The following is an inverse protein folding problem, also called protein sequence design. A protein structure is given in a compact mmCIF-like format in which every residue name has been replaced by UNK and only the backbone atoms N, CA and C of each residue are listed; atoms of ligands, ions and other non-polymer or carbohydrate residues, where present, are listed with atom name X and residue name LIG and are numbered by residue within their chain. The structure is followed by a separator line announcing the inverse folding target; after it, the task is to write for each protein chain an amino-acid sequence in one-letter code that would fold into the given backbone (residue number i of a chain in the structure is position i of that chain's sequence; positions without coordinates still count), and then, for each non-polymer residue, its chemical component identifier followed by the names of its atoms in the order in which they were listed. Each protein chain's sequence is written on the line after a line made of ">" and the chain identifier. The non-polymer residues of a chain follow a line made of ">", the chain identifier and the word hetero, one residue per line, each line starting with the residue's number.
data_IF_650917927418
#
_entry.id   IF_650917927418
#
_cell.length_a   1.000
_cell.length_b   1.000
_cell.length_c   1.000
_cell.angle_alpha   90.00
_cell.angle_beta   90.00
_cell.angle_gamma   90.00
#
_symmetry.space_group_name_H-M   'P 1'
#
loop_
_entity.id
_entity.type
_entity.pdbx_description
1 polymer ?
#
# COMPACT_ATOMS: atom_id res chain seq x y z
N UNK A 1 -17.34 31.66 3.90
CA UNK A 1 -18.78 31.18 4.10
C UNK A 1 -19.70 31.82 2.70
N UNK A 2 -20.76 31.07 2.71
CA UNK A 2 -21.47 31.30 1.69
C UNK A 2 -22.35 32.12 1.91
N UNK A 3 -22.43 33.32 0.56
CA UNK A 3 -22.74 34.76 1.05
C UNK A 3 -21.82 35.56 1.48
N UNK A 4 -20.48 35.20 1.38
CA UNK A 4 -19.66 35.82 1.68
C UNK A 4 -19.04 36.87 0.20
N UNK A 5 -19.22 38.25 -0.24
CA UNK A 5 -18.91 38.89 -1.40
C UNK A 5 -18.02 39.23 -1.76
N UNK A 6 -18.04 38.29 -2.83
CA UNK A 6 -16.85 37.87 -4.16
C UNK A 6 -16.65 36.42 -3.97
N UNK A 7 -17.43 35.93 -3.32
CA UNK A 7 -17.47 33.80 -2.83
C UNK A 7 -18.15 33.50 -3.61
N UNK A 8 -17.97 32.60 -4.89
CA UNK A 8 -18.64 32.15 -5.71
C UNK A 8 -18.63 30.71 -6.06
N UNK A 9 -19.35 30.01 -6.28
CA UNK A 9 -19.37 28.41 -5.88
C UNK A 9 -19.96 27.79 -7.61
N UNK A 10 -19.40 27.60 -8.46
CA UNK A 10 -19.58 26.75 -10.07
C UNK A 10 -20.42 25.68 -9.57
N UNK A 11 -21.35 25.30 -10.47
CA UNK A 11 -21.72 23.65 -10.82
C UNK A 11 -21.27 22.77 -10.72
N UNK A 12 -21.92 21.77 -9.56
CA UNK A 12 -21.29 20.57 -9.62
C UNK A 12 -20.77 20.02 -10.19
N UNK A 13 -19.30 19.11 -10.80
CA UNK A 13 -19.11 18.45 -11.38
C UNK A 13 -19.56 17.10 -11.70
N UNK A 14 -19.43 16.41 -12.97
CA UNK A 14 -20.59 15.17 -12.87
C UNK A 14 -18.89 13.91 -13.23
N UNK A 15 -19.14 13.20 -11.78
CA UNK A 15 -17.85 12.54 -11.43
C UNK A 15 -18.29 11.14 -12.60
N UNK A 16 -16.82 10.23 -11.83
CA UNK A 16 -16.84 9.11 -12.60
C UNK A 16 -18.29 8.18 -11.04
N UNK A 17 -17.19 8.54 -10.01
CA UNK A 17 -17.77 7.82 -9.06
C UNK A 17 -17.61 8.92 -7.95
N UNK A 18 -17.98 8.31 -6.30
CA UNK A 18 -18.36 8.80 -5.20
C UNK A 18 -19.79 10.33 -5.47
N UNK A 19 -20.76 10.39 -6.20
CA UNK A 19 -21.39 11.29 -7.04
C UNK A 19 -22.12 11.64 -5.56
N UNK A 20 -22.48 11.41 -4.89
CA UNK A 20 -23.09 12.38 -3.51
C UNK A 20 -22.53 12.71 -3.02
N UNK A 21 -20.98 13.03 -2.94
CA UNK A 21 -20.18 14.02 -2.63
C UNK A 21 -19.89 15.29 -3.63
N UNK A 22 -20.76 16.29 -3.17
CA UNK A 22 -20.77 17.66 -4.05
C UNK A 22 -19.64 18.00 -4.42
N UNK A 23 -18.68 18.27 -5.54
CA UNK A 23 -17.31 19.43 -5.65
C UNK A 23 -17.70 20.11 -6.78
N UNK A 24 -17.08 21.18 -6.38
CA UNK A 24 -17.02 22.45 -7.64
C UNK A 24 -16.33 23.51 -7.55
N UNK A 25 -15.84 23.87 -8.60
CA UNK A 25 -14.79 25.17 -8.80
C UNK A 25 -15.08 26.14 -7.64
N UNK A 26 -14.55 27.18 -7.29
CA UNK A 26 -14.58 27.98 -6.16
C UNK A 26 -13.90 29.09 -6.82
N UNK A 27 -14.99 30.54 -6.94
CA UNK A 27 -14.07 31.52 -6.99
C UNK A 27 -13.96 32.26 -5.69
N UNK A 28 -13.03 32.75 -5.93
CA UNK A 28 -12.55 34.39 -4.68
C UNK A 28 -12.03 35.15 -5.68
N UNK A 29 -13.63 36.32 -5.86
CA UNK A 29 -12.92 37.96 -6.22
C UNK A 29 -13.17 38.69 -5.38
N UNK A 30 -11.57 39.45 -5.16
CA UNK A 30 -11.27 40.80 -4.07
C UNK A 30 -12.22 40.04 -2.93
N UNK A 31 -12.23 38.65 -2.42
CA UNK A 31 -12.61 38.70 -0.96
C UNK A 31 -12.09 39.00 0.09
N UNK A 32 -12.69 39.81 1.06
CA UNK A 32 -12.49 40.40 2.16
C UNK A 32 -12.32 39.38 3.16
N UNK A 33 -11.29 39.39 4.00
CA UNK A 33 -11.45 38.17 5.28
C UNK A 33 -10.77 39.35 6.11
N UNK A 34 -11.36 39.35 7.52
CA UNK A 34 -11.05 39.76 8.72
C UNK A 34 -9.35 39.24 9.19
N UNK A 35 -8.52 39.89 9.56
CA UNK A 35 -7.12 39.17 9.91
C UNK A 35 -7.49 38.11 10.62
N UNK A 36 -8.77 38.18 12.15
CA UNK A 36 -8.77 37.34 13.17
C UNK A 36 -9.26 35.76 12.62
N UNK A 37 -9.19 35.86 11.51
CA UNK A 37 -9.89 34.75 10.59
C UNK A 37 -8.45 34.24 10.35
N UNK A 38 -7.46 34.07 10.24
CA UNK A 38 -6.03 33.84 10.09
C UNK A 38 -5.84 32.64 10.91
N UNK A 39 -5.62 31.07 10.49
CA UNK A 39 -5.48 30.13 11.13
C UNK A 39 -3.86 30.41 11.85
N UNK A 40 -4.01 30.07 13.23
CA UNK A 40 -3.09 30.03 13.78
C UNK A 40 -2.20 31.19 13.60
N UNK A 41 -2.84 32.23 13.59
CA UNK A 41 -2.35 33.93 13.44
C UNK A 41 -1.02 34.61 13.39
N UNK A 42 -0.45 33.67 12.45
CA UNK A 42 0.86 34.51 12.03
C UNK A 42 0.97 33.78 10.57
N UNK A 43 1.49 34.85 10.15
CA UNK A 43 1.51 34.72 7.96
C UNK A 43 2.32 34.42 7.90
N UNK A 44 2.14 33.63 6.77
CA UNK A 44 3.13 32.52 5.88
C UNK A 44 3.10 30.88 6.41
N UNK A 45 2.30 31.02 7.24
CA UNK A 45 2.39 29.20 7.81
C UNK A 45 1.79 28.25 7.22
N UNK A 46 0.98 28.58 6.16
CA UNK A 46 -0.31 27.88 6.03
C UNK A 46 0.21 26.49 5.42
N UNK A 47 1.31 26.28 3.81
CA UNK A 47 1.66 25.54 3.47
C UNK A 47 2.53 24.82 4.90
N UNK A 48 3.05 24.85 5.66
CA UNK A 48 3.56 24.15 6.86
C UNK A 48 1.99 23.42 7.77
N UNK A 49 0.96 23.96 8.03
CA UNK A 49 0.15 23.93 8.50
C UNK A 49 -0.79 22.70 7.83
N UNK A 50 -1.27 23.49 6.10
CA UNK A 50 -1.85 22.40 5.04
C UNK A 50 -0.69 20.97 5.04
N UNK A 51 0.26 20.69 4.97
CA UNK A 51 1.37 19.85 5.58
C UNK A 51 1.02 18.92 6.79
N UNK A 52 0.81 19.21 7.70
CA UNK A 52 0.68 18.65 9.00
C UNK A 52 -0.71 18.25 8.60
N UNK A 53 -1.41 18.59 8.39
CA UNK A 53 -2.86 17.85 8.15
C UNK A 53 -2.65 16.82 7.43
N UNK A 54 -2.24 16.94 6.41
CA UNK A 54 -2.38 16.17 5.35
C UNK A 54 -1.45 14.73 5.49
N UNK A 55 -0.31 14.71 7.03
CA UNK A 55 -0.05 13.65 7.16
C UNK A 55 -1.05 12.55 7.96
N UNK A 56 -1.84 13.39 8.59
CA UNK A 56 -3.30 12.64 9.09
C UNK A 56 -4.28 12.06 8.04
N UNK A 57 -4.34 13.02 7.50
CA UNK A 57 -5.87 12.60 6.54
C UNK A 57 -5.72 11.79 5.12
N UNK A 58 -4.33 11.30 4.79
CA UNK A 58 -3.96 10.60 4.11
C UNK A 58 -3.85 8.74 4.53
N UNK A 59 -4.16 9.14 5.90
CA UNK A 59 -4.56 7.75 6.65
C UNK A 59 -5.80 7.43 6.44
N UNK A 60 -6.53 8.43 6.81
CA UNK A 60 -8.78 8.62 7.07
C UNK A 60 -8.50 7.97 5.31
N UNK A 61 -7.98 8.63 4.32
CA UNK A 61 -8.45 8.30 2.67
C UNK A 61 -7.28 6.68 2.88
N UNK A 62 -7.10 6.18 2.87
CA UNK A 62 -6.40 5.25 3.17
C UNK A 62 -7.84 3.97 3.82
N UNK A 63 -8.00 4.30 5.03
CA UNK A 63 -9.18 3.50 5.45
C UNK A 63 -10.45 3.21 4.99
N UNK A 64 -10.66 4.64 4.12
CA UNK A 64 -12.11 4.04 3.42
C UNK A 64 -11.62 3.63 2.25
N UNK A 65 -10.33 4.11 1.89
CA UNK A 65 -10.12 2.31 0.56
C UNK A 65 -10.12 0.57 1.43
N UNK A 66 -10.30 0.95 1.81
CA UNK A 66 -9.61 -0.37 2.73
C UNK A 66 -11.24 -0.79 3.27
N UNK A 67 -12.19 -0.28 3.43
CA UNK A 67 -13.25 -0.84 3.49
C UNK A 67 -14.19 -0.96 2.55
N UNK A 68 -13.65 0.04 1.35
CA UNK A 68 -13.64 -0.22 0.05
C UNK A 68 -13.24 -1.88 -0.70
N UNK A 69 -12.26 -2.19 -0.17
CA UNK A 69 -11.78 -3.52 -0.27
C UNK A 69 -12.31 -4.49 -0.17
N UNK A 70 -12.64 -4.26 1.30
CA UNK A 70 -13.46 -5.23 2.43
C UNK A 70 -14.73 -5.65 1.58
N UNK A 71 -15.68 -4.42 1.16
CA UNK A 71 -17.10 -4.46 1.53
C UNK A 71 -16.65 -5.10 -0.78
N UNK A 72 -16.00 -4.73 -1.33
CA UNK A 72 -15.74 -5.74 -2.62
C UNK A 72 -15.59 -7.16 -2.30
N UNK A 73 -15.01 -7.70 -1.51
CA UNK A 73 -14.46 -8.94 -1.15
C UNK A 73 -15.77 -9.43 -0.65
N UNK A 74 -16.47 -9.08 0.41
CA UNK A 74 -18.21 -9.31 1.01
C UNK A 74 -19.13 -9.47 0.11
N UNK A 75 -18.80 -9.24 -0.63
CA UNK A 75 -19.98 -9.62 -2.29
C UNK A 75 -19.32 -10.69 -3.02
N UNK A 76 -18.13 -10.69 -3.53
CA UNK A 76 -17.26 -11.77 -4.27
C UNK A 76 -17.30 -13.48 -3.43
N UNK A 77 -17.33 -13.67 -2.10
CA UNK A 77 -16.84 -14.34 -1.04
C UNK A 77 -18.00 -15.42 -1.46
N UNK A 78 -19.49 -14.74 -1.33
CA UNK A 78 -20.44 -15.56 -1.05
C UNK A 78 -20.97 -15.86 -2.43
N UNK A 79 -20.65 -14.90 -3.37
CA UNK A 79 -20.75 -15.53 -4.91
C UNK A 79 -20.15 -17.07 -5.12
N UNK A 80 -18.81 -16.75 -5.15
CA UNK A 80 -17.70 -17.58 -4.93
C UNK A 80 -18.62 -19.04 -4.71
N UNK A 81 -19.30 -18.47 -3.56
CA UNK A 81 -19.85 -20.40 -3.13
C UNK A 81 -20.91 -20.49 -3.70
N UNK A 82 -21.74 -19.86 -4.05
CA UNK A 82 -23.29 -19.80 -4.34
C UNK A 82 -23.42 -20.31 -6.00
N UNK A 83 -22.54 -19.53 -7.00
CA UNK A 83 -21.60 -20.08 -8.17
C UNK A 83 -21.52 -21.04 -8.95
N UNK A 84 -22.51 -21.91 -9.90
CA UNK A 84 -21.75 -23.74 -9.68
C UNK A 84 -21.50 -23.26 -11.39
N UNK A 85 -20.11 -23.60 -11.33
CA UNK A 85 -20.07 -23.28 -12.82
C UNK A 85 -18.66 -24.97 -13.12
N UNK A 86 -18.66 -25.54 -13.99
CA UNK A 86 -17.62 -26.60 -14.24
C UNK A 86 -18.04 -27.84 -13.30
N UNK A 87 -19.26 -28.41 -12.85
CA UNK A 87 -19.59 -29.07 -11.73
C UNK A 87 -19.50 -28.83 -10.26
N UNK A 88 -19.26 -27.93 -10.05
CA UNK A 88 -18.97 -27.17 -9.16
C UNK A 88 -19.39 -25.88 -8.25
N UNK A 89 -19.16 -25.06 -7.11
CA UNK A 89 -18.72 -24.19 -7.08
C UNK A 89 -17.63 -23.20 -7.48
N UNK A 90 -17.90 -22.00 -7.30
CA UNK A 90 -16.44 -21.18 -8.32
C UNK A 90 -15.84 -20.82 -6.95
N UNK A 91 -15.70 -21.39 -5.74
CA UNK A 91 -15.17 -21.29 -4.85
C UNK A 91 -14.13 -22.46 -4.37
N UNK A 92 -14.46 -23.62 -5.02
CA UNK A 92 -13.36 -24.94 -5.42
C UNK A 92 -12.51 -24.60 -6.48
N UNK A 93 -12.86 -23.58 -7.81
CA UNK A 93 -11.83 -23.85 -8.36
C UNK A 93 -10.33 -22.68 -8.22
N UNK A 94 -9.04 -23.20 -7.88
CA UNK A 94 -8.12 -22.54 -7.41
C UNK A 94 -7.71 -21.78 -8.44
N UNK A 95 -7.76 -21.82 -9.74
CA UNK A 95 -7.41 -20.80 -10.35
C UNK A 95 -8.05 -19.58 -10.59
N UNK A 96 -9.50 -19.74 -9.76
CA UNK A 96 -10.30 -18.24 -10.14
C UNK A 96 -10.24 -17.68 -8.43
N UNK A 97 -10.06 -18.81 -7.32
CA UNK A 97 -10.02 -18.36 -6.14
C UNK A 97 -8.38 -17.49 -6.03
N UNK A 98 -7.34 -18.30 -6.46
CA UNK A 98 -6.06 -17.46 -6.02
C UNK A 98 -5.45 -16.72 -6.99
N UNK A 99 -6.33 -16.38 -7.87
CA UNK A 99 -6.33 -15.35 -8.67
C UNK A 99 -6.99 -14.33 -8.14
N UNK A 100 -8.29 -14.11 -7.89
CA UNK A 100 -9.45 -13.10 -7.61
C UNK A 100 -9.61 -12.69 -6.60
N UNK A 101 -9.68 -13.83 -5.30
CA UNK A 101 -9.68 -13.29 -4.28
C UNK A 101 -9.12 -13.30 -3.06
N UNK A 102 -7.90 -14.67 -3.44
CA UNK A 102 -6.89 -14.90 -1.89
C UNK A 102 -6.09 -13.65 -1.41
N UNK A 103 -5.07 -13.06 -2.95
CA UNK A 103 -4.33 -12.39 -3.15
C UNK A 103 -4.62 -10.86 -2.85
N UNK A 104 -6.46 -10.78 -3.27
CA UNK A 104 -6.41 -9.59 -2.51
C UNK A 104 -6.82 -9.22 -1.11
N UNK A 105 -7.73 -10.47 0.06
CA UNK A 105 -7.93 -10.44 1.23
C UNK A 105 -6.16 -10.39 1.74
N UNK A 106 -5.32 -10.89 1.19
CA UNK A 106 -3.64 -10.79 1.62
C UNK A 106 -3.57 -9.24 1.70
N UNK A 107 -3.94 -8.68 0.72
CA UNK A 107 -3.26 -7.10 0.49
C UNK A 107 -4.57 -6.47 2.04
N UNK A 108 -5.80 -7.00 1.75
CA UNK A 108 -6.31 -6.09 2.42
C UNK A 108 -5.65 -6.36 4.24
N UNK A 109 -5.65 -7.97 4.71
CA UNK A 109 -4.90 -7.85 5.95
C UNK A 109 -3.52 -7.20 6.24
N UNK A 110 -2.78 -6.69 5.31
CA UNK A 110 -1.84 -6.16 5.34
C UNK A 110 -1.68 -4.97 5.46
N UNK A 111 -2.82 -4.22 4.43
CA UNK A 111 -3.45 -2.64 4.96
C UNK A 111 -3.81 -2.50 6.48
N UNK A 112 -4.67 -3.52 6.72
CA UNK A 112 -5.47 -3.46 7.73
C UNK A 112 -4.26 -3.39 9.09
N UNK A 113 -3.12 -4.20 9.22
CA UNK A 113 -1.90 -4.28 9.82
C UNK A 113 -1.63 -3.06 10.03
N UNK A 114 -0.94 -2.49 8.92
CA UNK A 114 -0.05 -0.90 8.59
C UNK A 114 -0.93 0.06 9.31
N UNK A 115 -2.46 0.11 8.70
CA UNK A 115 -3.13 1.25 9.37
C UNK A 115 -3.04 1.68 10.92
N UNK A 116 -3.64 0.05 11.31
CA UNK A 116 -3.39 0.20 12.95
C UNK A 116 -2.41 0.16 13.64
N UNK A 117 -0.97 0.24 12.98
CA UNK A 117 0.43 0.36 13.53
C UNK A 117 0.54 2.24 13.64
N UNK A 118 -0.36 2.47 12.28
CA UNK A 118 0.31 3.69 12.30
C UNK A 118 -0.83 4.73 12.80
N UNK A 119 -2.21 4.22 13.34
CA UNK A 119 -2.81 4.99 13.98
C UNK A 119 -2.55 5.32 15.69
N UNK A 120 -2.09 3.90 15.95
CA UNK A 120 -1.47 3.68 17.16
C UNK A 120 -0.38 4.74 17.55
N UNK A 121 0.60 4.98 16.85
CA UNK A 121 1.43 5.93 16.10
C UNK A 121 1.56 7.17 16.38
N UNK A 122 0.19 7.75 15.64
CA UNK A 122 -0.43 9.10 16.16
C UNK A 122 -0.91 9.30 17.28
N UNK A 123 -1.37 8.30 17.97
CA UNK A 123 -1.92 8.65 19.25
C UNK A 123 -1.14 8.38 20.15
N UNK A 124 0.20 8.15 20.02
CA UNK A 124 1.18 7.62 21.11
C UNK A 124 2.45 8.79 20.97
N UNK A 125 2.96 9.35 19.58
CA UNK A 125 3.87 9.84 18.91
C UNK A 125 3.55 11.27 18.77
N UNK A 126 4.21 12.36 19.27
CA UNK A 126 4.16 13.68 18.71
C UNK A 126 5.11 13.94 17.40
N UNK A 127 5.88 12.65 17.16
CA UNK A 127 6.35 13.15 15.58
C UNK A 127 5.64 13.01 14.46
N UNK A 128 6.22 13.89 12.94
CA UNK A 128 5.22 13.59 11.94
C UNK A 128 5.04 12.61 11.32
N UNK A 129 4.37 11.59 11.20
CA UNK A 129 4.15 10.84 9.81
C UNK A 129 3.94 10.75 8.84
N UNK A 130 3.77 11.83 8.24
CA UNK A 130 3.84 12.20 6.69
C UNK A 130 4.19 10.89 6.10
N UNK A 131 4.88 10.48 6.11
CA UNK A 131 5.98 9.71 5.29
C UNK A 131 4.86 7.92 5.71
N UNK A 132 4.88 7.74 6.71
CA UNK A 132 4.01 6.55 7.13
C UNK A 132 2.26 6.65 6.60
N UNK A 133 2.21 8.11 6.74
CA UNK A 133 0.41 8.31 6.01
C UNK A 133 0.63 8.43 4.60
N UNK A 134 1.73 8.42 3.93
CA UNK A 134 1.74 8.21 2.16
C UNK A 134 2.32 6.95 1.99
N UNK A 135 3.04 6.13 2.40
CA UNK A 135 2.96 4.59 2.30
C UNK A 135 1.68 3.92 2.58
N UNK A 136 1.02 4.43 3.42
CA UNK A 136 -0.54 3.76 3.82
C UNK A 136 -1.64 4.23 2.64
N UNK A 137 -1.82 5.13 2.42
CA UNK A 137 -2.54 5.48 0.94
C UNK A 137 -1.73 5.13 -0.07
N UNK A 138 -0.55 5.35 -0.29
CA UNK A 138 -0.40 4.54 -1.41
C UNK A 138 -0.76 3.29 -2.10
N UNK A 139 -0.24 2.03 -0.69
CA UNK A 139 -0.57 0.84 -1.04
C UNK A 139 -1.83 0.74 -0.67
N UNK A 140 -2.71 1.40 0.43
CA UNK A 140 -4.10 0.64 0.56
C UNK A 140 -4.64 1.12 -0.85
N UNK A 141 -4.96 2.18 -1.06
CA UNK A 141 -5.92 2.85 -2.48
C UNK A 141 -5.56 2.35 -3.45
N UNK A 142 -3.95 1.59 -3.82
CA UNK A 142 -3.84 1.05 -5.07
C UNK A 142 -4.42 -0.53 -5.01
N UNK A 143 -4.18 -1.00 -3.71
CA UNK A 143 -4.79 -2.40 -3.49
C UNK A 143 -6.40 -2.55 -3.51
N UNK A 144 -6.56 -1.55 -2.52
CA UNK A 144 -8.39 -1.59 -3.08
C UNK A 144 -8.89 -1.56 -4.32
N UNK A 145 -8.32 -0.25 -5.01
CA UNK A 145 -8.57 -0.35 -6.43
C UNK A 145 -8.71 -1.92 -7.13
N UNK A 146 -7.36 -2.37 -7.34
CA UNK A 146 -7.19 -3.67 -8.03
C UNK A 146 -8.07 -4.66 -6.68
N UNK A 147 -8.42 -4.86 -6.18
CA UNK A 147 -9.25 -5.76 -5.36
C UNK A 147 -10.51 -5.49 -6.15
N UNK A 148 -11.21 -4.02 -6.10
CA UNK A 148 -12.52 -3.85 -6.68
C UNK A 148 -12.59 -4.12 -8.28
N UNK A 149 -11.37 -4.64 -8.76
CA UNK A 149 -11.49 -4.54 -10.23
C UNK A 149 -11.70 -6.33 -10.60
N UNK A 150 -10.76 -6.87 -9.57
CA UNK A 150 -10.98 -8.23 -9.17
C UNK A 150 -11.98 -8.46 -9.10
N UNK A 151 -12.81 -8.41 -7.48
CA UNK A 151 -14.02 -8.67 -7.57
C UNK A 151 -15.05 -8.42 -8.89
N UNK A 152 -14.83 -7.21 -9.46
CA UNK A 152 -16.11 -7.44 -10.38
C UNK A 152 -15.65 -8.00 -11.65
N UNK A 153 -14.59 -8.76 -11.83
CA UNK A 153 -14.20 -10.03 -12.86
C UNK A 153 -14.78 -11.15 -11.62
N UNK A 154 -14.70 -11.51 -11.30
CA UNK A 154 -14.99 -12.91 -10.07
C UNK A 154 -16.60 -12.68 -10.16
N UNK A 155 -17.18 -11.87 -10.47
CA UNK A 155 -19.01 -11.77 -10.68
C UNK A 155 -19.06 -12.09 -11.90
N UNK A 156 -18.02 -11.75 -13.02
CA UNK A 156 -18.24 -12.17 -14.44
C UNK A 156 -18.89 -11.00 -15.03
N UNK A 157 -20.41 -11.11 -15.59
CA UNK A 157 -20.94 -10.40 -16.53
C UNK A 157 -22.11 -9.62 -15.43
N UNK A 158 -22.40 -10.54 -14.38
CA UNK A 158 -22.98 -9.83 -13.27
C UNK A 158 -22.44 -8.63 -12.41
N UNK A 159 -21.02 -8.77 -12.76
CA UNK A 159 -19.85 -7.30 -12.04
C UNK A 159 -19.91 -6.42 -12.73
N UNK A 160 -20.55 -6.80 -13.76
CA UNK A 160 -20.84 -5.19 -15.37
C UNK A 160 -21.93 -4.43 -15.09
N UNK A 161 -22.95 -5.25 -14.47
CA UNK A 161 -24.76 -4.39 -14.43
C UNK A 161 -24.58 -3.67 -13.07
N UNK A 162 -25.24 -2.45 -13.38
CA UNK A 162 -25.58 -1.85 -11.88
C UNK A 162 -26.36 -2.28 -10.95
N UNK A 163 -27.44 -3.62 -10.87
CA UNK A 163 -27.96 -4.06 -10.11
C UNK A 163 -26.79 -4.93 -8.95
N UNK A 164 -25.58 -5.01 -9.47
CA UNK A 164 -25.07 -5.11 -8.19
C UNK A 164 -23.34 -4.28 -7.92
N UNK A 165 -23.65 -4.03 -6.28
CA UNK A 165 -23.17 -2.96 -6.04
C UNK A 165 -21.59 -2.49 -6.32
N UNK A 166 -20.63 -4.18 -6.62
CA UNK A 166 -19.48 -3.84 -7.12
C UNK A 166 -19.03 -3.24 -7.72
N UNK A 167 -19.78 -2.75 -8.64
CA UNK A 167 -19.26 -2.23 -10.12
C UNK A 167 -19.14 -0.49 -9.71
N UNK A 168 -19.92 -0.04 -8.82
CA UNK A 168 -20.19 1.43 -8.06
C UNK A 168 -18.92 1.45 -7.19
N UNK A 169 -18.57 0.17 -6.11
CA UNK A 169 -17.51 0.45 -5.61
C UNK A 169 -16.17 0.65 -6.58
N UNK A 170 -15.86 -0.11 -7.32
CA UNK A 170 -14.71 -0.12 -8.48
C UNK A 170 -14.68 1.79 -8.72
N UNK A 171 -15.23 2.11 -9.31
CA UNK A 171 -16.40 3.72 -9.73
C UNK A 171 -15.91 4.75 -8.58
N UNK A 172 -16.05 4.02 -7.06
CA UNK A 172 -16.06 4.85 -5.95
C UNK A 172 -14.56 4.98 -5.58
N UNK A 173 -14.38 4.42 -5.10
CA UNK A 173 -12.53 3.31 -4.49
C UNK A 173 -10.94 4.30 -5.56
N UNK A 174 -11.66 4.54 -6.82
CA UNK A 174 -10.58 5.15 -7.72
C UNK A 174 -10.05 6.45 -7.72
N UNK A 175 -10.86 7.05 -6.92
CA UNK A 175 -10.53 8.61 -6.84
C UNK A 175 -9.76 8.30 -5.44
N UNK A 176 -9.68 7.60 -4.76
CA UNK A 176 -8.72 7.25 -3.40
C UNK A 176 -6.94 7.34 -4.37
N UNK A 177 -7.00 6.95 -5.34
CA UNK A 177 -5.33 6.99 -5.81
C UNK A 177 -5.26 8.38 -6.35
N UNK A 178 -5.78 9.40 -6.36
CA UNK A 178 -5.71 10.72 -7.06
C UNK A 178 -5.86 11.71 -5.48
N UNK A 179 -7.06 11.79 -5.57
CA UNK A 179 -6.95 13.23 -4.44
C UNK A 179 -6.35 12.81 -3.12
N UNK A 180 -5.61 14.08 -2.36
CA UNK A 180 -5.12 14.39 -0.98
C UNK A 180 -3.55 13.51 -1.24
N UNK A 181 -3.47 13.87 -2.60
CA UNK A 181 -2.25 14.10 -3.44
C UNK A 181 -2.11 12.31 -4.08
N UNK A 182 -1.73 12.32 -5.72
CA UNK A 182 -2.02 11.22 -6.68
C UNK A 182 -0.68 10.12 -5.82
N UNK A 183 -1.05 8.59 -6.58
CA UNK A 183 -0.04 8.02 -5.80
C UNK A 183 1.60 8.21 -6.21
N UNK A 184 1.75 9.21 -7.75
CA UNK A 184 2.92 9.06 -7.89
C UNK A 184 3.35 10.27 -7.12
N UNK A 185 2.45 11.57 -6.54
CA UNK A 185 2.88 12.09 -5.17
C UNK A 185 3.01 11.36 -3.54
N UNK A 186 2.35 10.65 -3.63
CA UNK A 186 2.84 9.66 -2.69
C UNK A 186 4.38 8.85 -2.87
N UNK A 187 4.44 8.01 -4.15
CA UNK A 187 6.06 7.83 -3.93
C UNK A 187 6.70 8.88 -4.19
N UNK A 188 6.74 10.35 -4.76
CA UNK A 188 7.74 11.35 -4.37
C UNK A 188 8.00 11.52 -2.76
N UNK A 189 7.36 11.47 -1.96
CA UNK A 189 7.35 12.14 -0.59
C UNK A 189 8.29 10.52 -0.25
N UNK A 190 7.59 9.46 -0.26
CA UNK A 190 8.15 8.54 0.44
C UNK A 190 9.51 8.22 -0.20
N UNK A 191 10.16 7.98 -1.57
CA UNK A 191 11.07 7.73 -1.78
C UNK A 191 12.19 9.35 -1.17
N UNK A 192 11.80 10.39 -1.24
CA UNK A 192 12.84 11.47 -0.77
C UNK A 192 12.88 11.75 0.71
N UNK A 193 12.05 11.33 1.50
CA UNK A 193 12.22 11.43 2.48
C UNK A 193 13.24 10.37 3.13
N UNK A 194 12.45 9.05 2.74
CA UNK A 194 13.24 7.81 2.90
C UNK A 194 14.74 7.88 2.80
N UNK A 195 14.86 8.21 1.55
CA UNK A 195 16.44 8.47 1.25
C UNK A 195 17.33 9.37 1.82
N UNK A 196 16.71 10.26 2.79
CA UNK A 196 16.99 11.42 3.37
C UNK A 196 17.62 10.84 4.79
N UNK A 197 16.73 10.08 5.22
CA UNK A 197 16.67 9.10 6.36
C UNK A 197 17.80 8.26 6.15
N UNK A 198 17.71 7.24 5.28
CA UNK A 198 18.82 6.17 5.02
C UNK A 198 20.28 6.75 5.12
N UNK A 199 20.54 8.06 4.23
CA UNK A 199 21.71 8.54 4.33
C UNK A 199 21.95 9.08 5.72
N UNK A 200 21.22 10.03 6.16
CA UNK A 200 21.13 10.92 7.60
C UNK A 200 21.20 9.54 8.63
N UNK A 201 21.39 8.30 8.69
CA UNK A 201 21.78 7.23 9.81
C UNK A 201 22.63 6.87 9.68
N UNK A 202 23.22 6.65 8.18
CA UNK A 202 24.24 5.66 7.71
C UNK A 202 24.38 4.59 8.00
N UNK A 203 23.03 4.19 7.20
CA UNK A 203 22.95 2.49 7.66
C UNK A 203 22.04 2.10 8.65
N UNK A 204 21.76 2.99 10.03
CA UNK A 204 21.07 2.31 10.88
C UNK A 204 19.43 1.86 10.92
N UNK A 205 18.74 3.03 10.19
CA UNK A 205 17.30 2.67 10.35
C UNK A 205 17.04 1.72 9.22
N UNK A 206 17.67 1.23 8.20
CA UNK A 206 17.75 -0.04 7.46
C UNK A 206 18.10 -1.34 8.32
N UNK A 207 18.94 -0.75 8.88
CA UNK A 207 19.65 -2.17 9.87
C UNK A 207 19.08 -2.52 11.08
N UNK A 208 18.10 -1.31 11.75
CA UNK A 208 17.10 -1.17 12.58
C UNK A 208 15.99 -2.64 12.66
N UNK A 209 15.68 -2.33 11.30
CA UNK A 209 14.44 -3.25 10.45
C UNK A 209 14.89 -4.48 10.25
N UNK A 210 16.23 -4.75 9.48
CA UNK A 210 16.67 -6.01 9.16
C UNK A 210 16.99 -6.71 10.53
N UNK A 211 17.17 -6.05 11.40
CA UNK A 211 17.85 -6.66 13.20
C UNK A 211 16.32 -7.21 13.52
N UNK A 212 15.46 -6.24 13.45
CA UNK A 212 13.81 -6.53 14.15
C UNK A 212 13.49 -8.11 13.15
N UNK A 213 13.57 -7.85 11.72
CA UNK A 213 13.13 -8.72 11.11
C UNK A 213 13.85 -9.96 11.19
N UNK A 214 15.25 -10.46 11.25
CA UNK A 214 16.23 -11.34 11.78
C UNK A 214 15.67 -11.64 13.05
N UNK A 215 15.77 -11.30 14.56
CA UNK A 215 15.42 -11.66 15.76
C UNK A 215 13.55 -12.15 16.02
N UNK A 216 12.77 -11.50 14.93
CA UNK A 216 11.63 -12.37 14.76
C UNK A 216 11.69 -13.39 13.83
N UNK A 217 12.01 -13.85 12.48
CA UNK A 217 12.52 -14.91 11.99
C UNK A 217 12.76 -16.52 12.74
N UNK A 218 13.94 -15.62 13.91
CA UNK A 218 14.36 -16.62 14.92
C UNK A 218 13.77 -17.21 15.92
N UNK A 219 12.63 -16.11 16.27
CA UNK A 219 11.41 -16.68 17.35
C UNK A 219 10.18 -17.46 16.33
N UNK A 220 10.27 -16.75 15.34
CA UNK A 220 9.25 -17.42 14.06
C UNK A 220 9.19 -17.81 13.04
N UNK A 221 10.22 -18.62 12.73
CA UNK A 221 10.27 -18.88 10.92
C UNK A 221 9.10 -18.79 10.04
N UNK A 222 7.96 -19.06 10.54
CA UNK A 222 6.86 -19.31 10.06
C UNK A 222 6.03 -17.99 9.63
N UNK A 223 6.89 -16.27 9.40
CA UNK A 223 6.06 -15.41 9.31
C UNK A 223 6.53 -14.76 8.24
N UNK A 224 7.66 -15.50 7.11
CA UNK A 224 8.35 -14.84 5.86
C UNK A 224 9.01 -13.30 6.32
N UNK A 225 9.66 -13.03 7.85
CA UNK A 225 10.26 -12.68 8.62
C UNK A 225 11.84 -12.11 7.19
N UNK A 226 12.33 -13.28 7.60
CA UNK A 226 13.77 -13.68 6.86
C UNK A 226 14.12 -13.15 5.59
N UNK A 227 12.84 -12.78 4.56
CA UNK A 227 12.64 -12.06 3.61
C UNK A 227 12.29 -11.17 3.91
N UNK A 228 12.00 -10.25 4.54
CA UNK A 228 11.89 -8.77 4.91
C UNK A 228 12.88 -8.59 5.47
N UNK A 229 13.60 -9.39 6.56
CA UNK A 229 15.01 -8.62 6.90
C UNK A 229 16.38 -8.50 5.81
N UNK A 230 16.10 -9.51 4.62
CA UNK A 230 16.83 -9.37 3.20
C UNK A 230 16.56 -7.77 2.46
N UNK A 231 15.39 -7.67 2.42
CA UNK A 231 14.62 -6.90 1.77
C UNK A 231 15.12 -5.25 2.55
N UNK A 232 15.22 -5.18 4.12
CA UNK A 232 15.82 -4.11 4.38
C UNK A 232 16.94 -4.03 4.38
N UNK A 233 18.38 -4.65 4.96
CA UNK A 233 19.53 -4.75 3.94
C UNK A 233 19.37 -4.21 2.54
N UNK A 234 18.85 -4.89 1.96
CA UNK A 234 18.91 -4.60 -0.01
C UNK A 234 18.29 -3.36 -0.09
N UNK A 235 17.34 -2.70 0.70
CA UNK A 235 16.81 -1.32 0.95
C UNK A 235 18.04 -0.02 0.98
N UNK A 236 18.73 -0.40 2.24
CA UNK A 236 20.03 0.74 2.40
C UNK A 236 20.95 0.50 0.87
N UNK A 237 21.13 -0.60 0.79
CA UNK A 237 22.57 -0.39 -0.49
C UNK A 237 21.67 0.08 -1.89
N UNK A 238 20.17 -0.20 -2.25
CA UNK A 238 19.37 0.33 -3.35
C UNK A 238 19.91 2.15 -2.89
N UNK A 239 19.24 2.48 -1.61
CA UNK A 239 19.05 4.24 -1.68
C UNK A 239 20.96 4.62 -1.95
N UNK A 240 21.57 3.80 -1.23
CA UNK A 240 23.78 4.24 -1.54
C UNK A 240 23.95 4.16 -2.62
N UNK A 241 23.67 3.18 -3.55
CA UNK A 241 23.99 2.84 -4.86
C UNK A 241 22.88 4.30 -5.88
N UNK A 242 21.53 4.33 -5.74
CA UNK A 242 21.06 5.46 -6.01
C UNK A 242 21.67 7.04 -5.64
N UNK A 243 22.19 7.17 -4.42
CA UNK A 243 23.27 7.98 -4.43
C UNK A 243 24.87 8.09 -5.26
N UNK A 244 24.97 7.04 -5.08
CA UNK A 244 26.82 6.89 -5.46
C UNK A 244 26.50 6.99 -7.15
N UNK A 245 25.39 6.64 -7.86
CA UNK A 245 25.07 6.62 -9.45
C UNK A 245 24.49 7.91 -10.21
N UNK A 246 23.85 8.93 -9.09
CA UNK A 246 23.17 10.10 -8.88
C UNK A 246 22.06 9.55 -9.73
N UNK A 247 21.13 8.57 -9.35
CA UNK A 247 20.00 8.33 -9.83
C UNK A 247 18.62 9.29 -9.40
N UNK A 248 19.14 9.64 -7.98
CA UNK A 248 17.89 10.17 -7.32
C UNK A 248 17.30 11.37 -7.88
N UNK A 249 17.52 11.71 -9.00
CA UNK A 249 17.19 12.89 -10.22
C UNK A 249 16.27 11.89 -10.95
N UNK A 250 16.17 10.54 -11.02
CA UNK A 250 15.64 10.05 -12.11
C UNK A 250 14.16 9.59 -11.41
N UNK A 251 13.02 10.17 -11.51
CA UNK A 251 11.92 10.28 -11.05
C UNK A 251 11.20 8.59 -10.84
N UNK A 252 11.26 7.92 -11.69
CA UNK A 252 10.92 6.52 -12.27
C UNK A 252 11.48 5.30 -11.35
N UNK A 253 12.84 5.79 -11.41
CA UNK A 253 13.91 4.96 -10.06
C UNK A 253 13.49 5.20 -9.01
N UNK A 254 13.20 6.28 -8.67
CA UNK A 254 12.89 6.95 -7.25
C UNK A 254 11.58 6.45 -7.07
N UNK A 255 10.14 6.82 -7.73
CA UNK A 255 9.03 5.56 -7.77
C UNK A 255 8.86 4.29 -7.16
N UNK A 256 10.33 3.39 -8.22
CA UNK A 256 10.65 1.94 -7.51
C UNK A 256 11.21 1.68 -6.35
N UNK A 257 11.87 2.87 -6.01
CA UNK A 257 12.70 3.39 -4.78
C UNK A 257 11.40 3.02 -3.39
N UNK A 258 10.67 4.13 -3.50
CA UNK A 258 9.24 3.84 -2.95
C UNK A 258 8.69 3.09 -2.97
N UNK A 259 7.86 1.85 -3.84
CA UNK A 259 7.17 1.13 -4.33
C UNK A 259 7.92 -0.45 -3.12
N UNK A 260 9.13 -0.16 -3.43
CA UNK A 260 10.25 -1.32 -2.13
C UNK A 260 9.58 -0.82 -0.81
N UNK A 261 10.32 0.62 -0.98
CA UNK A 261 9.97 1.35 0.63
C UNK A 261 8.71 0.44 1.49
N UNK A 262 7.80 0.84 0.29
CA UNK A 262 6.12 0.69 0.83
C UNK A 262 6.24 -1.00 0.91
N UNK A 263 6.37 -2.03 0.11
CA UNK A 263 5.97 -3.42 0.31
C UNK A 263 7.14 -3.49 1.59
N UNK A 264 8.55 -3.10 1.86
CA UNK A 264 8.94 -3.75 3.25
C UNK A 264 8.37 -3.06 4.27
N UNK A 265 7.87 -2.41 5.18
CA UNK A 265 7.25 -1.49 5.66
C UNK A 265 6.09 -2.18 6.05
N UNK A 266 4.93 -2.35 4.93
CA UNK A 266 3.56 -2.54 5.13
C UNK A 266 3.90 -4.29 5.63
N UNK A 267 4.97 -5.58 4.90
CA UNK A 267 5.39 -6.42 4.70
C UNK A 267 5.58 -6.46 6.28
N UNK A 268 6.40 -5.85 7.26
CA UNK A 268 7.20 -5.81 8.19
C UNK A 268 5.56 -5.15 9.33
N UNK A 269 4.84 -4.88 9.10
CA UNK A 269 3.22 -4.74 10.37
C UNK A 269 2.72 -5.80 10.20
N UNK A 270 2.48 -6.45 8.95
CA UNK A 270 1.89 -8.00 8.72
C UNK A 270 2.58 -8.69 9.45
N UNK A 271 3.90 -8.85 9.37
CA UNK A 271 4.34 -10.26 9.83
C UNK A 271 4.49 -9.72 11.64
N UNK A 272 4.33 -8.81 11.92
CA UNK A 272 4.30 -8.24 13.93
C UNK A 272 2.88 -8.69 13.76
N UNK A 273 1.90 -8.94 13.26
CA UNK A 273 0.33 -8.55 13.88
C UNK A 273 0.24 -10.22 13.48
N UNK A 274 0.61 -10.75 12.73
CA UNK A 274 0.62 -12.54 12.39
C UNK A 274 1.13 -12.90 13.72
N UNK A 275 2.82 -12.29 14.47
CA UNK A 275 3.48 -12.99 15.39
C UNK A 275 2.70 -13.00 16.63
N UNK A 276 1.73 -11.42 16.47
CA UNK A 276 0.62 -11.46 17.95
C UNK A 276 -0.17 -11.75 18.06
N UNK A 277 -0.72 -12.33 16.95
CA UNK A 277 -2.07 -13.32 16.87
C UNK A 277 -1.87 -14.83 17.76
N UNK A 278 -3.33 -14.87 18.43
CA UNK A 278 -3.90 -16.40 18.72
C UNK A 278 -5.14 -16.69 17.87
N UNK A 279 -5.12 -18.04 18.33
CA UNK A 279 -6.20 -18.90 17.96
C UNK A 279 -6.08 -18.95 16.42
N UNK A 280 -7.63 -19.48 16.24
CA UNK A 280 -8.01 -19.60 14.29
C UNK A 280 -7.59 -18.56 13.62
N UNK A 281 -6.99 -17.62 14.05
CA UNK A 281 -6.81 -16.33 13.12
C UNK A 281 -5.37 -16.26 13.19
N UNK A 282 -4.16 -16.82 13.98
CA UNK A 282 -3.18 -17.07 13.83
C UNK A 282 -2.59 -17.70 12.45
N UNK A 283 -2.66 -18.94 12.31
CA UNK A 283 -2.69 -19.59 10.61
C UNK A 283 -3.12 -18.92 9.34
N UNK A 284 -3.61 -17.95 9.59
CA UNK A 284 -4.42 -17.66 8.19
C UNK A 284 -3.63 -16.10 7.94
N UNK A 285 -2.82 -15.51 9.57
CA UNK A 285 -2.17 -14.12 9.21
C UNK A 285 -0.83 -14.58 9.24
N UNK A 286 -0.70 -15.42 9.37
CA UNK A 286 1.01 -16.40 9.28
C UNK A 286 0.84 -16.80 8.09
N UNK A 287 0.18 -17.80 7.12
CA UNK A 287 -0.07 -17.36 5.95
C UNK A 287 -0.05 -15.97 4.55
N UNK A 288 -0.50 -15.50 5.13
CA UNK A 288 -0.62 -14.31 5.00
C UNK A 288 0.63 -13.59 4.73
N UNK A 289 1.13 -13.67 5.71
CA UNK A 289 2.29 -12.66 6.41
C UNK A 289 3.59 -13.53 5.41
N UNK A 290 3.49 -15.08 4.98
CA UNK A 290 4.60 -15.91 4.32
C UNK A 290 3.88 -15.30 2.75
N UNK A 291 2.73 -15.41 2.58
CA UNK A 291 2.71 -14.83 0.92
C UNK A 291 3.01 -12.98 0.77
N UNK A 292 2.72 -12.30 1.58
CA UNK A 292 3.05 -11.21 1.34
C UNK A 292 4.32 -10.53 0.86
N UNK A 293 5.25 -11.27 2.43
CA UNK A 293 6.54 -11.24 2.38
C UNK A 293 7.27 -11.69 1.26
N UNK A 294 6.65 -13.01 0.65
CA UNK A 294 7.31 -13.69 -0.48
C UNK A 294 6.98 -12.62 -2.19
N UNK A 295 5.82 -11.97 -2.05
CA UNK A 295 5.76 -10.98 -3.41
C UNK A 295 6.46 -9.75 -2.72
N UNK A 296 6.93 -9.13 -2.05
CA UNK A 296 7.63 -8.07 -1.49
C UNK A 296 9.10 -8.63 -1.66
N UNK A 297 9.81 -9.64 -1.21
CA UNK A 297 10.88 -9.89 -2.24
C UNK A 297 11.01 -10.14 -3.77
N UNK A 298 10.30 -10.62 -4.05
CA UNK A 298 10.43 -10.51 -5.79
C UNK A 298 9.81 -9.15 -6.14
N UNK A 299 9.45 -8.28 -5.33
CA UNK A 299 9.25 -6.84 -6.31
C UNK A 299 10.21 -6.37 -6.14
N UNK A 300 11.33 -6.68 -4.25
CA UNK A 300 12.72 -5.84 -4.47
C UNK A 300 13.66 -6.59 -5.70
N UNK A 301 13.36 -8.29 -6.15
CA UNK A 301 15.00 -8.46 -7.05
C UNK A 301 14.35 -7.94 -8.01
N UNK A 302 13.23 -7.45 -8.62
CA UNK A 302 12.64 -6.17 -10.09
C UNK A 302 13.21 -5.30 -9.75
N UNK A 303 13.14 -4.69 -8.78
CA UNK A 303 13.03 -3.22 -8.19
C UNK A 303 15.05 -3.19 -8.44
N UNK A 304 15.92 -3.85 -7.45
CA UNK A 304 16.67 -4.23 -7.89
C UNK A 304 17.27 -3.69 -9.19
N UNK A 305 16.89 -4.84 -9.74
CA UNK A 305 17.30 -4.92 -11.78
C UNK A 305 17.20 -3.69 -12.55
N UNK A 306 15.92 -2.96 -12.23
CA UNK A 306 15.21 -1.51 -12.75
C UNK A 306 16.69 -0.95 -12.02
N UNK A 307 16.77 -0.92 -11.27
CA UNK A 307 18.04 0.34 -10.82
C UNK A 307 19.32 -0.19 -11.16
N UNK A 308 19.86 -1.19 -11.83
CA UNK A 308 21.03 -2.21 -11.86
C UNK A 308 21.61 -1.76 -13.07
N UNK A 309 20.21 -2.28 -14.02
CA UNK A 309 20.52 -2.25 -15.30
C UNK A 309 18.89 -1.80 -16.54
N UNK A 310 17.74 -0.52 -15.38
CA UNK A 310 17.24 -0.82 -16.59
C UNK A 310 17.24 1.10 -17.02
N UNK A 311 18.79 1.19 -16.54
CA UNK A 311 18.88 2.99 -17.29
C UNK A 311 20.22 2.90 -17.87
N UNK A 312 20.83 3.98 -19.14
CA UNK A 312 22.12 3.80 -19.48
C UNK A 312 23.37 4.53 -18.51
N UNK A 313 22.21 5.16 -17.25
CA UNK A 313 23.81 5.97 -16.42
C UNK A 313 24.30 4.98 -15.71
N UNK A 314 23.97 3.10 -15.56
CA UNK A 314 24.71 2.58 -14.48
C UNK A 314 25.70 2.17 -15.37
N UNK A 315 26.85 1.72 -15.21
CA UNK A 315 28.26 0.83 -15.57
C UNK A 315 27.63 -0.73 -15.43
N UNK A 316 28.12 -1.59 -16.74
CA UNK A 316 27.52 -2.93 -15.94
C UNK A 316 27.89 -3.52 -14.44
N UNK A 317 29.46 -3.47 -14.66
CA UNK A 317 29.93 -4.12 -13.63
C UNK A 317 29.42 -3.45 -12.06
N UNK A 318 28.97 -2.38 -11.97
CA UNK A 318 28.36 -1.32 -11.03
C UNK A 318 27.40 -2.06 -10.60
N UNK A 319 26.05 -2.31 -11.64
CA UNK A 319 24.92 -3.30 -11.47
C UNK A 319 25.07 -4.70 -10.90
N UNK A 320 26.10 -5.22 -11.36
CA UNK A 320 26.19 -6.41 -11.23
C UNK A 320 26.48 -6.84 -9.45
N UNK A 321 27.49 -5.33 -9.30
CA UNK A 321 27.79 -5.65 -7.58
C UNK A 321 26.82 -5.26 -7.09
N UNK A 322 25.89 -4.42 -7.43
CA UNK A 322 24.46 -4.04 -6.51
C UNK A 322 23.80 -5.35 -6.44
N UNK A 323 23.51 -6.35 -7.51
CA UNK A 323 22.63 -7.46 -7.27
C UNK A 323 23.21 -8.27 -6.63
N UNK A 324 24.53 -8.51 -6.57
CA UNK A 324 25.41 -9.54 -5.87
C UNK A 324 24.96 -9.29 -4.50
N UNK A 325 25.55 -7.57 -4.42
CA UNK A 325 25.78 -7.33 -3.07
C UNK A 325 24.10 -6.95 -1.74
N UNK A 326 23.22 -6.93 -2.72
CA UNK A 326 21.80 -7.00 -2.10
C UNK A 326 20.96 -8.28 -2.02
N UNK A 327 22.18 -9.47 -2.87
CA UNK A 327 21.17 -10.62 -2.94
C UNK A 327 19.85 -11.01 -3.61
N UNK A 328 20.01 -10.18 -4.64
CA UNK A 328 18.95 -10.31 -5.32
C UNK A 328 17.90 -11.78 -6.44
N UNK A 329 19.43 -12.26 -6.13
CA UNK A 329 18.84 -13.82 -6.83
C UNK A 329 18.03 -14.72 -5.74
N UNK A 330 18.66 -14.44 -4.69
CA UNK A 330 17.78 -14.73 -2.91
C UNK A 330 16.42 -14.84 -2.54
N UNK A 331 16.49 -13.12 -2.91
CA UNK A 331 15.04 -12.78 -3.07
C UNK A 331 14.22 -13.23 -4.42
N UNK A 332 14.31 -13.44 -5.43
CA UNK A 332 13.79 -13.58 -6.43
C UNK A 332 13.65 -15.24 -6.32
N UNK A 333 13.50 -16.25 -5.60
CA UNK A 333 13.62 -17.45 -5.02
C UNK A 333 12.70 -17.59 -3.86
N UNK A 334 12.67 -16.30 -3.38
CA UNK A 334 11.30 -16.62 -2.23
C UNK A 334 9.54 -17.04 -2.91
N UNK A 335 9.13 -17.36 -1.86
CA UNK A 335 7.65 -17.85 -2.42
C UNK A 335 7.68 -19.51 -2.21
N UNK A 336 8.59 -20.22 -1.86
CA UNK A 336 7.92 -21.52 -1.76
C UNK A 336 7.30 -21.97 -0.69
N UNK A 337 6.33 -22.66 -1.15
CA UNK A 337 4.83 -23.01 -0.82
C UNK A 337 4.07 -21.79 -0.50
N UNK A 338 3.86 -20.98 -1.30
CA UNK A 338 3.30 -19.99 -1.38
C UNK A 338 1.72 -20.64 -1.91
N UNK A 339 1.67 -21.33 -2.54
CA UNK A 339 0.39 -21.99 -3.04
C UNK A 339 -0.58 -22.55 -2.20
N UNK A 340 0.16 -23.24 -0.90
CA UNK A 340 0.09 -24.15 0.04
C UNK A 340 -1.00 -22.96 1.13
N UNK A 341 -0.01 -21.81 1.23
CA UNK A 341 -0.17 -20.59 1.87
C UNK A 341 -1.61 -19.97 1.67
N UNK A 342 -1.91 -20.06 0.52
CA UNK A 342 -2.91 -19.19 -0.52
C UNK A 342 -4.15 -20.52 -0.31
N UNK A 343 -4.10 -21.70 -0.45
CA UNK A 343 -4.90 -22.70 0.09
C UNK A 343 -5.40 -22.46 1.40
N UNK A 344 -4.59 -22.45 2.27
CA UNK A 344 -4.90 -21.99 3.76
C UNK A 344 -5.89 -20.84 3.63
N UNK A 345 -5.74 -19.91 3.24
CA UNK A 345 -6.36 -18.40 3.34
C UNK A 345 -7.61 -18.59 2.97
N UNK A 346 -7.59 -19.31 1.87
CA UNK A 346 -8.76 -19.90 0.95
C UNK A 346 -9.69 -20.66 2.02
N UNK A 347 -9.64 -21.94 2.87
CA UNK A 347 -9.81 -22.60 3.21
C UNK A 347 -10.94 -22.17 4.80
N UNK A 348 -10.20 -20.95 4.84
CA UNK A 348 -10.95 -20.18 6.22
C UNK A 348 -11.91 -18.97 5.37
N UNK A 349 -11.42 -18.63 3.84
CA UNK A 349 -12.85 -17.43 3.68
C UNK A 349 -13.96 -18.25 3.44
N UNK A 350 -13.14 -19.50 2.89
CA UNK A 350 -14.61 -20.33 2.32
C UNK A 350 -15.54 -21.43 3.32
N UNK A 351 -14.61 -21.52 4.52
CA UNK A 351 -15.56 -22.38 5.17
C UNK A 351 -14.96 -23.36 5.21
N UNK A 352 -14.11 -24.45 4.71
CA UNK A 352 -13.63 -25.45 4.32
C UNK A 352 -12.72 -25.71 5.74
N UNK A 353 -12.85 -26.17 6.60
CA UNK A 353 -12.08 -26.77 7.58
C UNK A 353 -11.83 -28.12 7.47
N UNK A 354 -10.54 -28.49 7.17
CA UNK A 354 -9.57 -29.80 7.35
C UNK A 354 -10.41 -30.55 8.37
#
# INVERSE_FOLDING_TARGET
>A
EKGTPGFSQGKGEEKHGIRASNTSPLTLDEVVVPADNLIGGVPGQGLKQANQVFGYTRLMVAAMALGAGEAALEIAIPYAQERIQFGGPLSDKLGYTHKLIVPHQVNMLAASAYLEEVALRIDSETRDLQVEGSIGKLFVTEAATRCADDCMQALGGYGYISEFEVEKIKRDVKITCIYEGTSEIQQSIIATFRWKVARKSKGAFYGAMAAEMEALAAQRGDLGAADLARAAKAMQLAFDFATAQRLTKQQYLMFTLADMTTALEVGMALSRKAAAAADREAAVLAAAARVFSANAAQLFARGLRTLAQGTRLVEAEAGESLLEAAGAAQLALAGAGTVADMDTIADALFGRTA
#
